data_IF_843523917199
#
_entry.id   IF_843523917199
#
_cell.length_a   1.000
_cell.length_b   1.000
_cell.length_c   1.000
_cell.angle_alpha   90.00
_cell.angle_beta   90.00
_cell.angle_gamma   90.00
#
_symmetry.space_group_name_H-M   'P 1'
#
loop_
_entity.id
_entity.type
_entity.pdbx_description
1 polymer ?
#
# COMPACT_ATOMS: atom_id res chain seq x y z
N UNK A 1 17.00 -36.77 16.96
CA UNK A 1 15.93 -36.55 16.47
C UNK A 1 14.86 -36.25 15.97
N UNK A 2 13.66 -35.73 17.45
CA UNK A 2 12.91 -35.56 17.79
C UNK A 2 12.77 -34.15 18.03
N UNK A 3 13.89 -32.88 18.25
CA UNK A 3 13.91 -32.01 18.31
C UNK A 3 14.02 -31.22 17.23
N UNK A 4 14.07 -31.67 15.79
CA UNK A 4 14.45 -30.84 14.64
C UNK A 4 13.23 -31.52 13.78
N UNK A 5 12.67 -32.27 14.26
CA UNK A 5 10.77 -33.04 13.89
C UNK A 5 10.23 -31.64 13.89
N UNK A 6 10.20 -31.55 15.20
CA UNK A 6 9.42 -30.59 15.90
C UNK A 6 9.64 -29.32 15.62
N UNK A 7 11.11 -28.64 15.20
CA UNK A 7 11.50 -27.31 14.87
C UNK A 7 10.57 -27.45 13.36
N UNK A 8 10.75 -28.56 12.63
CA UNK A 8 10.49 -28.46 11.18
C UNK A 8 8.62 -28.32 11.36
N UNK A 9 7.93 -28.68 11.99
CA UNK A 9 6.84 -28.85 12.10
C UNK A 9 6.39 -27.33 12.59
N UNK A 10 6.99 -26.43 13.67
CA UNK A 10 6.94 -25.73 13.98
C UNK A 10 6.85 -24.19 12.26
N UNK A 11 7.84 -24.75 12.02
CA UNK A 11 8.19 -23.37 11.15
C UNK A 11 7.30 -24.29 9.41
N UNK A 12 6.57 -25.28 9.36
CA UNK A 12 5.34 -26.09 8.57
C UNK A 12 4.36 -24.93 9.10
N UNK A 13 3.68 -25.07 10.23
CA UNK A 13 2.85 -24.44 11.07
C UNK A 13 2.57 -22.93 10.93
N UNK A 14 3.70 -21.86 11.02
CA UNK A 14 3.79 -20.76 11.32
C UNK A 14 4.04 -20.67 9.71
N UNK A 15 4.55 -21.58 8.54
CA UNK A 15 4.14 -20.62 7.34
C UNK A 15 2.65 -21.01 6.51
N UNK A 16 2.45 -21.98 7.46
CA UNK A 16 0.46 -22.16 6.65
C UNK A 16 -0.03 -21.05 7.23
N UNK A 17 0.16 -20.66 8.65
CA UNK A 17 -0.58 -19.57 9.22
C UNK A 17 -0.21 -18.23 8.66
N UNK A 18 0.39 -17.89 7.79
CA UNK A 18 1.62 -16.94 7.46
C UNK A 18 0.45 -16.70 6.30
N UNK A 19 0.58 -18.04 5.31
CA UNK A 19 0.16 -18.27 4.21
C UNK A 19 -1.42 -17.09 4.19
N UNK A 20 -2.17 -18.37 5.34
CA UNK A 20 -3.67 -18.47 5.00
C UNK A 20 -4.13 -17.25 6.12
N UNK A 21 -3.70 -16.37 6.64
CA UNK A 21 -3.77 -14.95 7.21
C UNK A 21 -3.97 -14.03 5.78
N UNK A 22 -2.41 -14.44 4.80
CA UNK A 22 -2.76 -12.99 4.03
C UNK A 22 -3.38 -13.64 3.09
N UNK A 23 -3.76 -14.99 2.60
CA UNK A 23 -5.48 -15.57 1.57
C UNK A 23 -6.14 -14.73 2.12
N UNK A 24 -6.63 -15.09 3.66
CA UNK A 24 -7.71 -14.84 4.40
C UNK A 24 -7.75 -13.07 4.51
N UNK A 25 -6.95 -12.59 4.59
CA UNK A 25 -6.92 -10.67 4.51
C UNK A 25 -6.70 -10.62 3.32
N UNK A 26 -6.65 -11.06 1.99
CA UNK A 26 -7.14 -11.13 0.55
C UNK A 26 -7.74 -11.21 0.42
N UNK A 27 -9.10 -12.23 0.54
CA UNK A 27 -10.57 -12.52 0.41
C UNK A 27 -11.18 -11.22 0.59
N UNK A 28 -10.74 -10.90 2.01
CA UNK A 28 -11.12 -10.07 3.03
C UNK A 28 -11.62 -9.22 2.42
N UNK A 29 -10.25 -8.23 1.89
CA UNK A 29 -10.45 -7.02 1.56
C UNK A 29 -10.84 -6.48 0.13
N UNK A 30 -10.44 -7.84 -0.77
CA UNK A 30 -11.08 -7.81 -1.99
C UNK A 30 -13.02 -8.42 -1.99
N UNK A 31 -12.97 -8.85 -1.21
CA UNK A 31 -14.56 -9.38 -0.78
C UNK A 31 -15.36 -7.92 -0.23
N UNK A 32 -14.61 -7.14 0.40
CA UNK A 32 -15.70 -6.31 1.01
C UNK A 32 -15.84 -4.99 0.24
N UNK A 33 -14.33 -4.91 -0.86
CA UNK A 33 -14.58 -3.97 -1.84
C UNK A 33 -15.49 -4.24 -2.92
N UNK A 34 -15.83 -5.75 -3.25
CA UNK A 34 -16.82 -6.39 -3.89
C UNK A 34 -15.40 -6.44 -5.74
N UNK A 35 -14.76 -6.93 -5.44
CA UNK A 35 -13.72 -6.89 -6.35
C UNK A 35 -13.62 -8.68 -6.44
N UNK A 36 -14.54 -9.53 -6.17
CA UNK A 36 -14.16 -11.23 -6.15
C UNK A 36 -15.00 -11.30 -7.81
N UNK A 37 -14.62 -12.05 -8.24
CA UNK A 37 -15.04 -12.61 -9.30
C UNK A 37 -15.12 -11.55 -10.73
N UNK A 38 -14.96 -10.21 -10.47
CA UNK A 38 -15.08 -9.28 -11.51
C UNK A 38 -13.47 -9.36 -12.94
N UNK A 39 -13.48 -9.02 -13.84
CA UNK A 39 -12.52 -9.37 -14.85
C UNK A 39 -11.48 -8.02 -14.44
N UNK A 40 -10.85 -8.42 -14.21
CA UNK A 40 -9.66 -7.21 -13.67
C UNK A 40 -8.90 -7.18 -14.63
N UNK A 41 -8.58 -7.74 -15.73
CA UNK A 41 -7.94 -7.70 -16.91
C UNK A 41 -8.35 -7.02 -18.00
N UNK A 42 -9.43 -6.78 -17.71
CA UNK A 42 -10.52 -6.07 -18.71
C UNK A 42 -10.64 -4.36 -18.34
N UNK A 43 -10.14 -3.96 -16.49
CA UNK A 43 -10.45 -3.34 -16.58
C UNK A 43 -9.45 -2.05 -16.46
N UNK A 44 -8.19 -2.60 -16.72
CA UNK A 44 -6.64 -1.52 -17.01
C UNK A 44 -6.11 -2.26 -18.54
N UNK A 45 -5.82 -0.53 -18.66
CA UNK A 45 -5.46 -0.52 -19.98
C UNK A 45 -3.68 -0.21 -20.00
N UNK A 46 -3.45 -1.36 -20.01
CA UNK A 46 -1.80 -2.01 -20.11
C UNK A 46 -0.99 -1.08 -20.87
N UNK A 47 -1.45 -0.58 -22.32
CA UNK A 47 -0.54 -0.30 -23.10
C UNK A 47 -0.63 1.38 -22.50
N UNK A 48 -1.51 2.07 -21.75
CA UNK A 48 -1.64 3.37 -21.45
C UNK A 48 -0.84 3.40 -20.03
N UNK A 49 -1.15 1.99 -19.15
CA UNK A 49 -0.11 1.99 -17.81
C UNK A 49 1.05 2.24 -18.48
N UNK A 50 1.61 1.39 -19.06
CA UNK A 50 3.18 1.35 -19.65
C UNK A 50 3.69 2.43 -20.17
N UNK A 51 2.66 3.34 -20.62
CA UNK A 51 3.43 4.57 -21.29
C UNK A 51 2.85 5.70 -20.15
N UNK A 52 2.07 6.13 -19.10
CA UNK A 52 2.53 6.48 -18.12
C UNK A 52 4.02 6.52 -17.51
N UNK A 53 4.11 5.44 -16.81
CA UNK A 53 4.88 4.54 -15.93
C UNK A 53 6.54 4.62 -17.16
N UNK A 54 6.34 5.16 -17.96
CA UNK A 54 7.74 4.89 -19.32
C UNK A 54 8.83 6.25 -18.69
N UNK A 55 8.67 6.99 -17.50
CA UNK A 55 9.56 8.18 -17.05
C UNK A 55 9.99 7.73 -15.63
N UNK A 56 9.06 6.83 -15.14
CA UNK A 56 9.25 6.31 -13.81
C UNK A 56 10.47 5.20 -14.05
N UNK A 57 11.35 4.61 -14.49
CA UNK A 57 12.14 3.80 -15.10
C UNK A 57 12.96 2.99 -13.83
N UNK A 58 12.77 3.36 -12.44
CA UNK A 58 13.55 3.14 -11.73
C UNK A 58 13.32 1.79 -11.49
N UNK A 59 14.13 0.24 -11.23
CA UNK A 59 14.38 -1.12 -11.01
C UNK A 59 13.52 -1.31 -9.53
N UNK A 60 12.62 -0.78 -9.53
CA UNK A 60 12.08 -0.90 -8.02
C UNK A 60 11.61 -2.31 -7.50
N UNK A 61 12.52 -3.34 -6.80
CA UNK A 61 12.21 -4.57 -7.05
C UNK A 61 10.93 -5.04 -6.02
N UNK A 62 9.97 -5.27 -6.87
CA UNK A 62 8.87 -5.58 -6.19
C UNK A 62 8.34 -6.87 -5.65
N UNK A 63 9.28 -7.32 -4.56
CA UNK A 63 9.12 -9.23 -4.19
C UNK A 63 8.13 -8.95 -3.24
N UNK A 64 7.67 -10.10 -2.71
CA UNK A 64 6.83 -10.24 -1.08
C UNK A 64 7.76 -9.39 -0.37
N UNK A 65 9.37 -9.60 -0.11
CA UNK A 65 9.72 -9.83 1.05
C UNK A 65 9.50 -8.34 0.70
N UNK A 66 9.99 -7.61 -0.05
CA UNK A 66 10.24 -5.91 -0.10
C UNK A 66 8.95 -5.14 0.63
N UNK A 67 7.94 -5.43 -0.16
CA UNK A 67 6.50 -5.01 0.41
C UNK A 67 5.74 -5.41 1.88
N UNK A 68 6.82 -6.52 2.62
CA UNK A 68 6.27 -7.19 3.40
C UNK A 68 7.89 -6.75 5.05
N UNK A 69 8.52 -6.44 5.05
CA UNK A 69 10.13 -6.19 5.31
C UNK A 69 9.66 -5.15 6.78
N UNK A 70 8.94 -4.42 6.36
CA UNK A 70 8.91 -3.31 7.47
C UNK A 70 7.29 -3.58 8.48
N UNK A 71 6.86 -4.29 7.72
CA UNK A 71 5.40 -4.63 8.77
C UNK A 71 5.81 -5.38 10.02
N UNK A 72 6.45 -5.64 10.23
CA UNK A 72 6.62 -6.06 11.66
C UNK A 72 6.93 -5.40 12.39
N UNK A 73 8.27 -4.56 12.47
CA UNK A 73 8.36 -3.40 12.61
C UNK A 73 7.58 -2.10 13.12
N UNK A 74 6.52 -2.00 11.55
CA UNK A 74 5.27 -1.09 12.26
C UNK A 74 4.31 -1.56 13.00
N UNK A 75 4.02 -3.12 13.17
CA UNK A 75 3.03 -3.58 14.05
C UNK A 75 3.73 -3.06 15.58
N UNK A 76 5.11 -3.31 15.64
CA UNK A 76 5.55 -2.75 17.11
C UNK A 76 5.63 -1.35 17.56
N UNK A 77 5.59 -0.54 16.36
CA UNK A 77 5.67 1.08 16.75
C UNK A 77 4.95 1.27 17.14
N UNK A 78 5.32 2.47 18.37
CA UNK A 78 4.06 3.57 18.47
C UNK A 78 4.53 5.23 18.25
N UNK A 79 3.77 5.90 18.69
CA UNK A 79 3.95 7.52 17.99
C UNK A 79 4.81 7.84 16.56
N UNK A 80 5.29 8.92 16.92
CA UNK A 80 6.25 9.28 15.25
C UNK A 80 6.71 7.90 14.69
N UNK A 81 7.77 7.12 15.21
CA UNK A 81 8.37 6.20 14.80
C UNK A 81 7.31 5.47 13.59
N UNK A 82 5.84 4.86 14.26
CA UNK A 82 4.82 4.26 13.67
C UNK A 82 4.37 5.64 12.73
N UNK A 83 3.97 6.26 12.59
CA UNK A 83 3.52 7.39 11.07
C UNK A 83 5.07 7.13 10.30
N UNK A 84 5.98 7.31 10.53
CA UNK A 84 7.32 7.64 9.56
C UNK A 84 7.31 5.94 9.05
N UNK A 85 7.18 4.85 9.65
CA UNK A 85 6.86 3.33 9.23
C UNK A 85 6.08 3.00 8.26
N UNK A 86 4.40 3.94 8.71
CA UNK A 86 3.72 4.07 8.16
C UNK A 86 3.69 4.78 6.50
N UNK A 87 4.02 5.58 6.59
CA UNK A 87 4.57 6.49 5.10
C UNK A 87 5.04 5.84 4.17
N UNK A 88 6.59 5.11 4.87
CA UNK A 88 7.24 3.89 3.77
C UNK A 88 6.44 2.90 3.74
N UNK A 89 6.07 2.55 4.58
CA UNK A 89 5.43 1.58 3.84
C UNK A 89 3.59 1.80 2.87
N UNK A 90 3.46 2.49 2.71
CA UNK A 90 2.27 3.36 2.08
C UNK A 90 2.96 3.46 0.52
N UNK A 91 3.88 4.32 0.60
CA UNK A 91 4.72 4.69 -0.34
C UNK A 91 5.27 3.58 -1.72
N UNK A 92 6.06 2.53 -0.80
CA UNK A 92 6.68 1.14 -0.95
C UNK A 92 5.42 0.30 -1.98
N UNK A 93 4.22 0.47 -1.38
CA UNK A 93 3.19 -0.74 -1.49
C UNK A 93 2.51 0.28 -2.97
N UNK A 94 2.51 0.75 -2.31
CA UNK A 94 1.64 1.90 -4.00
C UNK A 94 2.39 1.30 -5.36
N UNK A 95 3.81 1.87 -5.06
CA UNK A 95 4.80 1.70 -6.45
C UNK A 95 4.80 0.33 -6.83
N UNK A 96 4.74 -0.58 -5.59
CA UNK A 96 5.37 -1.98 -6.27
C UNK A 96 3.76 -3.10 -6.58
N UNK A 97 2.58 -2.02 -5.92
CA UNK A 97 1.12 -2.48 -6.32
C UNK A 97 1.37 -2.01 -7.90
N UNK A 98 1.26 -0.81 -8.43
CA UNK A 98 0.98 -0.98 -9.26
C UNK A 98 1.97 -1.45 -10.51
N UNK A 99 3.52 -1.47 -10.17
CA UNK A 99 4.42 -2.50 -10.88
C UNK A 99 3.85 -3.84 -10.98
N UNK A 100 3.27 -4.53 -10.14
CA UNK A 100 2.59 -5.77 -10.40
C UNK A 100 1.48 -6.00 -11.39
N UNK A 101 0.52 -5.00 -11.01
CA UNK A 101 -0.63 -4.77 -12.01
C UNK A 101 0.22 -4.68 -13.52
N UNK A 102 1.80 -3.81 -14.14
CA UNK A 102 2.30 -3.66 -15.01
C UNK A 102 2.80 -4.97 -15.66
N UNK A 103 3.09 -5.91 -14.76
CA UNK A 103 3.71 -7.21 -14.75
C UNK A 103 2.66 -8.16 -14.87
N UNK A 104 1.18 -8.08 -15.06
CA UNK A 104 0.12 -8.84 -15.25
C UNK A 104 0.00 -9.65 -14.03
N UNK A 105 0.50 -9.15 -12.82
CA UNK A 105 0.00 -9.82 -11.26
C UNK A 105 -0.91 -8.79 -10.68
N UNK A 106 -2.35 -9.13 -11.57
CA UNK A 106 -3.27 -7.51 -11.42
C UNK A 106 -3.88 -8.05 -10.12
N UNK A 107 -4.37 -8.78 -9.53
CA UNK A 107 -5.27 -8.93 -8.23
C UNK A 107 -4.36 -8.69 -7.05
N UNK A 108 -3.42 -9.23 -6.97
CA UNK A 108 -2.13 -8.80 -5.95
C UNK A 108 -1.45 -7.55 -5.87
N UNK A 109 -1.61 -6.58 -7.16
CA UNK A 109 -1.07 -5.47 -7.59
C UNK A 109 -2.01 -4.46 -6.78
N UNK A 110 -3.19 -4.76 -7.31
CA UNK A 110 -4.58 -4.14 -7.06
C UNK A 110 -4.67 -4.35 -5.04
N UNK A 111 -4.44 -4.68 -4.43
CA UNK A 111 -4.44 -6.06 -3.39
C UNK A 111 -3.05 -4.70 -2.65
N UNK A 112 -2.04 -4.78 -3.00
CA UNK A 112 -0.98 -4.21 -2.62
C UNK A 112 -1.07 -2.89 -2.41
N UNK A 113 -1.66 -1.87 -3.61
CA UNK A 113 -1.60 -0.75 -3.97
C UNK A 113 -3.23 -0.56 -3.11
N UNK A 114 -3.71 -0.85 -2.55
CA UNK A 114 -5.45 -0.58 -1.87
C UNK A 114 -4.53 -0.69 -0.21
N UNK A 115 -3.94 -1.79 0.02
CA UNK A 115 -3.20 -1.49 1.13
C UNK A 115 -2.14 -0.87 1.26
N UNK A 116 -2.01 -0.49 0.56
CA UNK A 116 -0.66 0.77 0.70
C UNK A 116 -1.33 2.52 0.95
N UNK A 117 -2.47 2.47 0.06
CA UNK A 117 -3.50 3.66 0.28
C UNK A 117 -3.66 3.58 1.98
N UNK A 118 -4.16 2.34 2.54
CA UNK A 118 -4.60 2.45 3.73
C UNK A 118 -3.27 2.98 4.75
N UNK A 119 -1.93 2.79 4.64
CA UNK A 119 -0.98 2.60 5.44
C UNK A 119 -1.05 4.50 5.49
N UNK A 120 -1.13 5.15 4.14
CA UNK A 120 -0.96 6.33 3.97
C UNK A 120 -2.01 7.18 4.65
N UNK A 121 -3.64 6.95 4.70
CA UNK A 121 -4.39 7.62 4.98
C UNK A 121 -4.25 7.27 6.45
N UNK A 122 -3.96 5.89 6.87
CA UNK A 122 -3.67 5.86 8.45
C UNK A 122 -2.66 6.87 8.66
N UNK A 123 -1.32 7.02 8.03
CA UNK A 123 -0.18 7.97 8.29
C UNK A 123 -0.67 9.51 8.79
N UNK A 124 -1.41 9.69 7.72
CA UNK A 124 -1.89 11.15 7.90
C UNK A 124 -3.22 11.55 9.12
N UNK A 125 -3.99 10.81 9.33
CA UNK A 125 -4.73 10.63 10.77
C UNK A 125 -4.17 10.69 11.93
N UNK A 126 -2.73 9.38 11.97
CA UNK A 126 -2.10 9.57 13.04
C UNK A 126 -0.86 11.05 12.84
N UNK A 127 -0.80 11.92 12.12
CA UNK A 127 0.27 12.93 12.22
C UNK A 127 -1.16 14.15 12.53
N UNK A 128 -1.84 14.17 12.13
CA UNK A 128 -2.69 15.39 12.27
C UNK A 128 -2.63 15.83 13.47
N UNK A 129 -3.25 15.01 14.65
CA UNK A 129 -3.49 15.51 16.37
C UNK A 129 -1.75 15.69 16.63
N UNK A 130 -0.84 15.34 16.30
CA UNK A 130 0.38 15.67 16.43
C UNK A 130 0.87 16.85 16.01
N UNK A 131 0.88 16.97 15.04
CA UNK A 131 1.10 18.92 13.85
C UNK A 131 0.41 19.37 15.40
N UNK A 132 -1.01 19.32 15.52
CA UNK A 132 -1.71 20.56 16.09
C UNK A 132 -1.29 20.68 17.76
N UNK A 133 -0.71 19.57 17.52
CA UNK A 133 0.03 19.60 19.41
C UNK A 133 1.70 20.47 19.28
N UNK A 134 2.27 20.07 18.26
CA UNK A 134 3.94 20.49 18.22
C UNK A 134 3.93 20.86 16.47
N UNK A 135 3.67 22.44 15.61
CA UNK A 135 4.22 22.40 14.61
C UNK A 135 5.56 22.16 14.00
N UNK A 136 6.50 21.25 14.78
CA UNK A 136 7.93 20.93 14.16
C UNK A 136 7.69 19.95 13.42
N UNK A 137 6.45 18.80 14.19
CA UNK A 137 6.26 17.83 13.24
C UNK A 137 6.10 17.17 12.41
N UNK A 138 5.43 18.85 11.60
CA UNK A 138 5.17 19.35 10.16
C UNK A 138 6.61 18.67 9.44
N UNK A 139 7.57 18.57 9.85
CA UNK A 139 8.99 17.56 9.44
C UNK A 139 9.34 16.59 8.71
N UNK A 140 8.14 15.63 9.73
CA UNK A 140 7.55 14.45 9.30
C UNK A 140 6.92 14.25 8.14
N UNK A 141 6.39 14.97 7.54
CA UNK A 141 5.75 15.11 6.43
C UNK A 141 6.37 14.68 4.98
N UNK A 142 5.65 13.26 4.91
CA UNK A 142 7.01 12.98 3.72
C UNK A 142 7.02 13.93 2.20
N UNK A 143 8.01 13.81 1.62
CA UNK A 143 8.17 14.25 0.10
C UNK A 143 7.26 13.15 -0.49
N UNK A 144 6.48 13.51 -1.15
CA UNK A 144 5.28 13.23 -2.33
C UNK A 144 6.22 12.23 -3.05
N UNK A 145 6.35 10.98 -3.53
CA UNK A 145 7.31 10.31 -4.78
C UNK A 145 5.64 9.61 -5.77
N UNK A 146 4.86 9.43 -4.89
CA UNK A 146 4.13 8.10 -5.02
C UNK A 146 2.64 8.61 -5.98
N UNK A 147 2.18 9.94 -5.87
CA UNK A 147 1.08 10.78 -6.58
C UNK A 147 1.18 10.61 -8.31
N UNK A 148 2.31 10.68 -8.98
CA UNK A 148 2.36 10.08 -9.99
C UNK A 148 1.98 9.07 -10.46
N UNK A 149 2.57 7.85 -9.83
CA UNK A 149 1.59 6.78 -9.79
C UNK A 149 0.45 6.20 -10.02
N UNK A 150 0.30 6.66 -9.16
CA UNK A 150 -1.47 6.90 -8.88
C UNK A 150 -2.01 7.25 -9.61
N UNK A 151 -1.68 8.32 -10.48
CA UNK A 151 -2.31 9.55 -11.63
C UNK A 151 -2.36 8.49 -12.63
N UNK A 152 -0.77 8.01 -12.69
CA UNK A 152 -0.70 6.85 -13.94
C UNK A 152 -1.72 5.51 -14.10
N UNK A 153 -2.06 5.33 -12.94
CA UNK A 153 -2.78 4.06 -12.76
C UNK A 153 -4.34 4.22 -12.71
N UNK A 154 -4.68 5.67 -12.66
CA UNK A 154 -6.04 6.05 -12.52
C UNK A 154 -6.48 6.20 -14.00
N UNK A 155 -5.46 6.80 -15.08
CA UNK A 155 -5.72 7.30 -16.13
C UNK A 155 -5.66 6.00 -16.90
N UNK A 156 -5.09 5.22 -16.21
CA UNK A 156 -5.38 3.61 -17.30
C UNK A 156 -5.88 2.72 -16.58
N UNK A 157 -6.91 2.98 -15.96
CA UNK A 157 -8.17 2.20 -15.12
C UNK A 157 -9.66 2.43 -15.53
N UNK A 158 -10.19 1.52 -15.11
CA UNK A 158 -11.95 1.65 -15.56
C UNK A 158 -12.54 0.79 -14.50
N UNK A 159 -13.99 1.06 -14.26
CA UNK A 159 -14.88 -0.03 -13.78
C UNK A 159 -14.55 -0.07 -12.28
N UNK A 160 -15.29 -0.29 -11.72
CA UNK A 160 -14.84 -0.64 -9.84
C UNK A 160 -13.48 -0.97 -9.62
N UNK A 161 -12.75 -1.01 -9.93
CA UNK A 161 -10.97 -0.90 -9.33
C UNK A 161 -11.04 0.51 -9.34
N UNK A 162 -11.07 0.79 -10.39
CA UNK A 162 -11.01 2.64 -10.82
C UNK A 162 -11.48 3.14 -9.53
N UNK A 163 -12.44 3.10 -9.74
CA UNK A 163 -13.57 4.09 -8.51
C UNK A 163 -13.10 3.63 -7.31
N UNK A 164 -12.80 2.07 -6.63
CA UNK A 164 -12.42 1.86 -5.08
C UNK A 164 -10.60 2.37 -5.14
N UNK A 165 -9.78 2.79 -6.27
CA UNK A 165 -8.63 3.17 -5.42
C UNK A 165 -8.71 4.94 -5.99
N UNK A 166 -9.50 5.56 -6.71
CA UNK A 166 -9.62 6.98 -6.61
C UNK A 166 -10.84 7.15 -5.79
N UNK A 167 -11.60 6.67 -4.59
CA UNK A 167 -12.08 6.87 -3.53
C UNK A 167 -10.94 6.84 -2.39
N UNK A 168 -10.43 5.69 -2.48
CA UNK A 168 -9.12 5.62 -1.32
C UNK A 168 -7.82 6.78 -1.66
N UNK A 169 -7.53 6.71 -2.73
CA UNK A 169 -6.49 7.90 -2.64
C UNK A 169 -7.03 9.37 -2.59
N UNK A 170 -8.26 10.21 -2.80
CA UNK A 170 -8.93 10.99 -2.62
C UNK A 170 -8.82 11.54 -0.68
N UNK A 171 -9.37 10.25 -0.45
CA UNK A 171 -9.25 10.11 1.21
C UNK A 171 -7.76 10.20 1.88
N UNK A 172 -7.34 9.96 1.02
CA UNK A 172 -5.41 10.06 1.23
C UNK A 172 -5.21 11.73 0.87
N UNK A 173 -5.49 11.92 -0.01
CA UNK A 173 -5.31 13.59 -0.55
C UNK A 173 -5.86 14.77 0.56
N UNK A 174 -6.85 14.33 1.15
CA UNK A 174 -8.11 15.22 2.60
C UNK A 174 -7.18 14.76 3.41
N UNK A 175 -6.47 13.94 3.65
CA UNK A 175 -6.25 13.69 4.67
C UNK A 175 -4.64 14.66 5.24
N UNK A 176 -4.02 14.51 3.69
CA UNK A 176 -2.82 15.31 3.26
C UNK A 176 -2.77 16.96 3.60
N UNK A 177 -3.83 16.89 2.90
CA UNK A 177 -4.16 18.48 3.10
C UNK A 177 -4.25 19.25 4.39
N UNK A 178 -5.51 18.37 4.85
CA UNK A 178 -5.41 18.56 6.50
C UNK A 178 -4.55 19.01 7.59
N UNK A 179 -3.74 18.10 7.00
CA UNK A 179 -2.12 18.32 7.64
C UNK A 179 -1.77 19.04 7.17
N UNK A 180 -1.17 19.47 6.19
CA UNK A 180 -0.31 20.54 5.64
C UNK A 180 -1.13 22.13 5.55
N UNK A 181 -2.26 22.18 5.69
CA UNK A 181 -2.80 23.40 6.19
C UNK A 181 -2.73 23.63 7.59
N UNK A 182 -2.08 22.67 8.53
CA UNK A 182 -1.77 22.86 10.01
C UNK A 182 -0.37 23.22 9.95
N UNK A 183 0.23 23.29 8.91
CA UNK A 183 1.85 23.33 9.06
C UNK A 183 2.10 24.69 7.78
N UNK A 184 1.47 25.28 6.93
CA UNK A 184 1.37 26.81 6.38
C UNK A 184 1.38 27.34 7.96
N UNK A 185 2.18 28.81 7.84
CA UNK A 185 1.93 29.71 8.63
C UNK A 185 1.50 31.02 7.98
#
# INVERSE_FOLDING_TARGET
MNKLLGYVLVLIGVGIGVISLYVASFAGVMGKMGLVGGGFDQAIDRNELARQLRREDEKVECGVIEVAKHVPAYLLARGEKRIVLAGELGRERVICGIRLVQNQNIERGVYTLIKGLYYLDGQYREMRPLVEQNKEKCALIPQTEYESWIQGYLLSTQGRIHNVVYDLYKQVEQGRSQVEELCID
#
